data_IF_058658397587
#
_entry.id   IF_058658397587
#
_cell.length_a   1.000
_cell.length_b   1.000
_cell.length_c   1.000
_cell.angle_alpha   90.00
_cell.angle_beta   90.00
_cell.angle_gamma   90.00
#
_symmetry.space_group_name_H-M   'P 1'
#
loop_
_entity.id
_entity.type
_entity.pdbx_description
1 polymer ?
#
# COMPACT_ATOMS: atom_id res chain seq x y z
N UNK A 1 41.89 -18.15 47.47
CA UNK A 1 40.80 -17.79 46.72
C UNK A 1 39.32 -18.42 46.64
N UNK A 2 38.71 -17.38 47.17
CA UNK A 2 37.05 -18.19 47.36
C UNK A 2 36.56 -17.20 45.87
N UNK A 3 35.50 -18.49 45.35
CA UNK A 3 34.80 -18.59 44.46
C UNK A 3 33.60 -17.86 44.66
N UNK A 4 33.13 -16.97 44.59
CA UNK A 4 31.97 -16.59 44.59
C UNK A 4 30.89 -17.35 43.99
N UNK A 5 29.97 -18.14 44.83
CA UNK A 5 29.13 -19.01 43.97
C UNK A 5 28.25 -18.05 43.15
N UNK A 6 28.01 -18.41 41.69
CA UNK A 6 27.45 -18.01 40.55
C UNK A 6 26.11 -18.00 40.64
N UNK A 7 24.51 -17.41 40.94
CA UNK A 7 23.59 -17.29 41.61
C UNK A 7 22.63 -17.82 40.14
N UNK A 8 22.75 -19.11 39.99
CA UNK A 8 22.20 -19.86 38.93
C UNK A 8 20.64 -19.45 38.94
N UNK A 9 20.15 -19.54 40.22
CA UNK A 9 18.21 -19.19 39.87
C UNK A 9 18.10 -17.83 39.70
N UNK A 10 18.82 -17.00 40.02
CA UNK A 10 18.38 -15.77 39.35
C UNK A 10 18.26 -15.45 38.14
N UNK A 11 19.40 -15.70 37.70
CA UNK A 11 19.62 -16.18 35.98
C UNK A 11 18.37 -16.43 35.83
N UNK A 12 18.39 -17.66 36.05
CA UNK A 12 16.64 -17.93 35.50
C UNK A 12 15.35 -17.79 35.54
N UNK A 13 14.94 -17.28 37.11
CA UNK A 13 14.39 -15.82 37.07
C UNK A 13 14.00 -14.66 35.97
N UNK A 14 15.37 -14.29 36.07
CA UNK A 14 15.89 -12.72 34.60
C UNK A 14 14.68 -13.35 33.08
N UNK A 15 15.42 -14.45 32.88
CA UNK A 15 15.41 -15.11 31.58
C UNK A 15 13.71 -15.27 31.83
N UNK A 16 13.06 -16.41 32.65
CA UNK A 16 11.54 -15.90 32.61
C UNK A 16 11.19 -14.80 32.21
N UNK A 17 11.15 -14.01 33.22
CA UNK A 17 10.85 -12.94 33.53
C UNK A 17 10.73 -11.83 32.16
N UNK A 18 12.14 -11.97 31.29
CA UNK A 18 12.10 -11.28 30.03
C UNK A 18 11.02 -12.06 28.92
N UNK A 19 11.37 -13.41 29.11
CA UNK A 19 10.21 -14.07 28.46
C UNK A 19 8.98 -13.72 28.28
N UNK A 20 8.81 -13.79 29.05
CA UNK A 20 7.06 -13.39 29.70
C UNK A 20 6.60 -12.10 29.37
N UNK A 21 7.59 -11.42 29.84
CA UNK A 21 7.55 -9.91 29.20
C UNK A 21 7.57 -9.74 27.65
N UNK A 22 8.52 -10.48 26.55
CA UNK A 22 8.43 -10.31 25.37
C UNK A 22 7.10 -10.95 24.96
N UNK A 23 6.57 -12.36 25.35
CA UNK A 23 5.41 -12.80 24.81
C UNK A 23 4.05 -12.16 25.42
N UNK A 24 4.14 -11.25 26.75
CA UNK A 24 2.81 -10.25 27.00
C UNK A 24 2.96 -9.15 25.68
N UNK A 25 4.15 -8.67 25.10
CA UNK A 25 3.95 -7.35 24.45
C UNK A 25 3.64 -7.90 23.00
N UNK A 26 4.70 -8.99 22.70
CA UNK A 26 4.20 -9.82 21.18
C UNK A 26 2.81 -9.43 21.01
N UNK A 27 1.86 -10.20 22.14
CA UNK A 27 0.68 -10.63 22.54
C UNK A 27 -0.21 -8.96 22.17
N UNK A 28 -0.14 -8.23 22.60
CA UNK A 28 -0.74 -6.61 22.95
C UNK A 28 -0.11 -5.70 21.64
N UNK A 29 0.22 -5.99 20.58
CA UNK A 29 0.52 -5.53 19.75
C UNK A 29 0.01 -6.24 18.49
N UNK A 30 -0.54 -7.71 18.38
CA UNK A 30 -1.18 -8.10 17.23
C UNK A 30 -2.33 -7.51 17.31
N UNK A 31 -3.00 -7.10 16.15
CA UNK A 31 -4.58 -6.56 15.67
C UNK A 31 -6.03 -7.87 16.02
N UNK A 32 -6.97 -7.73 16.86
CA UNK A 32 -7.66 -8.62 16.69
C UNK A 32 -8.17 -9.59 15.52
N UNK A 33 -8.62 -10.88 15.59
CA UNK A 33 -9.14 -11.71 14.93
C UNK A 33 -9.37 -11.13 13.57
N UNK A 34 -10.83 -10.19 14.14
CA UNK A 34 -11.64 -9.87 13.36
C UNK A 34 -11.45 -8.80 12.41
N UNK A 35 -10.45 -7.98 12.78
CA UNK A 35 -9.54 -7.02 11.80
C UNK A 35 -9.01 -7.73 10.95
N UNK A 36 -7.92 -8.49 11.01
CA UNK A 36 -7.38 -9.33 10.29
C UNK A 36 -8.17 -10.29 9.71
N UNK A 37 -9.20 -10.41 9.71
CA UNK A 37 -10.90 -11.05 8.37
C UNK A 37 -11.16 -10.30 8.38
N UNK A 38 -11.11 -9.00 7.87
CA UNK A 38 -11.23 -7.60 7.29
C UNK A 38 -10.71 -7.76 5.97
N UNK A 39 -9.35 -7.64 5.75
CA UNK A 39 -8.28 -7.66 5.23
C UNK A 39 -8.35 -9.25 4.55
N UNK A 40 -9.04 -9.95 4.98
CA UNK A 40 -9.53 -11.10 3.68
C UNK A 40 -10.15 -11.25 2.62
N UNK A 41 -11.05 -10.37 2.64
CA UNK A 41 -12.30 -9.78 1.58
C UNK A 41 -11.97 -8.75 0.62
N UNK A 42 -12.70 -9.50 -0.48
CA UNK A 42 -12.38 -8.61 -1.86
C UNK A 42 -13.20 -7.24 -1.55
N UNK A 43 -12.80 -5.99 -2.30
CA UNK A 43 -13.58 -4.93 -2.99
C UNK A 43 -13.62 -4.99 -4.59
N UNK A 44 -14.82 -3.90 -4.29
CA UNK A 44 -14.99 -4.04 -5.98
C UNK A 44 -14.39 -3.93 -7.20
N UNK A 45 -12.48 -3.29 -6.63
CA UNK A 45 -12.09 -3.19 -7.70
C UNK A 45 -10.83 -4.20 -7.56
N UNK A 46 -10.77 -5.23 -6.14
CA UNK A 46 -9.90 -6.35 -6.14
C UNK A 46 -10.54 -7.54 -6.05
N UNK A 47 -11.67 -7.79 -6.28
CA UNK A 47 -12.66 -8.95 -6.71
C UNK A 47 -12.24 -9.34 -8.35
N UNK A 48 -11.60 -10.91 -8.38
CA UNK A 48 -11.20 -10.84 -9.60
C UNK A 48 -12.06 -12.01 -10.42
N UNK A 49 -13.72 -11.87 -9.80
CA UNK A 49 -14.53 -12.16 -10.46
C UNK A 49 -15.05 -13.76 -10.92
N UNK A 50 -15.02 -14.09 -12.09
CA UNK A 50 -15.27 -15.27 -12.63
C UNK A 50 -13.78 -15.59 -13.27
N UNK A 51 -12.92 -14.49 -13.20
CA UNK A 51 -11.13 -14.90 -13.40
C UNK A 51 -10.47 -15.83 -12.17
N UNK A 52 -10.99 -15.87 -10.70
CA UNK A 52 -10.53 -16.49 -9.98
C UNK A 52 -9.54 -17.98 -10.16
N UNK A 53 -10.14 -18.96 -10.94
CA UNK A 53 -9.22 -19.44 -11.29
C UNK A 53 -7.58 -19.22 -11.79
N UNK A 54 -7.53 -18.55 -12.34
CA UNK A 54 -6.19 -18.20 -12.88
C UNK A 54 -5.19 -17.76 -11.75
N UNK A 55 -5.70 -17.79 -10.16
CA UNK A 55 -5.22 -17.68 -9.64
C UNK A 55 -4.70 -19.52 -8.54
N UNK A 56 -4.68 -20.15 -9.51
CA UNK A 56 -4.38 -21.62 -9.62
C UNK A 56 -2.69 -21.74 -9.77
N UNK A 57 -2.13 -22.63 -9.15
CA UNK A 57 -0.92 -22.56 -8.81
C UNK A 57 0.09 -21.73 -9.48
N UNK A 58 -0.55 -20.85 -9.33
CA UNK A 58 0.68 -19.07 -8.57
C UNK A 58 2.13 -19.23 -7.32
N UNK A 59 2.95 -18.38 -7.44
CA UNK A 59 4.10 -19.13 -6.61
C UNK A 59 2.96 -18.83 -5.20
N UNK A 60 3.68 -19.63 -4.51
CA UNK A 60 3.45 -19.63 -2.91
C UNK A 60 4.41 -18.72 -2.52
N UNK A 61 5.37 -18.42 -2.19
CA UNK A 61 6.72 -17.12 -1.66
C UNK A 61 6.02 -15.66 -2.48
N UNK A 62 6.10 -14.76 -1.62
CA UNK A 62 5.78 -13.37 -1.71
C UNK A 62 6.53 -13.15 -3.00
N UNK A 63 8.02 -13.09 -2.96
CA UNK A 63 9.27 -12.86 -4.04
C UNK A 63 8.61 -13.58 -5.17
N UNK A 64 8.75 -14.77 -5.38
CA UNK A 64 7.88 -15.46 -6.17
C UNK A 64 6.30 -14.82 -7.24
N UNK A 65 5.89 -14.65 -6.18
CA UNK A 65 4.63 -13.71 -6.63
C UNK A 65 4.82 -11.81 -6.83
N UNK A 66 5.26 -11.51 -6.41
CA UNK A 66 5.77 -10.26 -7.17
C UNK A 66 6.25 -10.53 -8.27
N UNK A 67 7.23 -11.37 -8.63
CA UNK A 67 8.19 -11.22 -9.89
C UNK A 67 6.78 -11.84 -11.01
N UNK A 68 5.89 -12.44 -10.33
CA UNK A 68 4.80 -13.25 -11.30
C UNK A 68 4.21 -12.21 -11.86
N UNK A 69 3.97 -11.09 -10.84
CA UNK A 69 2.49 -9.78 -11.06
C UNK A 69 3.72 -8.81 -12.11
N UNK A 70 4.99 -8.79 -11.99
CA UNK A 70 5.57 -8.17 -12.32
C UNK A 70 6.08 -8.65 -14.06
N UNK A 71 5.73 -9.39 -14.26
CA UNK A 71 5.51 -10.15 -15.70
C UNK A 71 4.63 -10.35 -16.10
N UNK A 72 2.97 -9.43 -15.48
CA UNK A 72 2.25 -9.41 -16.31
C UNK A 72 1.91 -8.15 -16.61
N UNK A 73 2.35 -6.87 -15.73
CA UNK A 73 2.23 -5.44 -15.86
C UNK A 73 3.72 -5.05 -16.23
N UNK A 74 3.60 -3.63 -16.77
CA UNK A 74 4.88 -2.51 -16.87
C UNK A 74 4.21 -1.23 -16.32
N UNK A 75 4.91 -0.90 -15.70
CA UNK A 75 5.01 0.76 -15.02
C UNK A 75 4.88 1.74 -15.90
N UNK A 76 3.91 2.82 -15.96
CA UNK A 76 4.19 4.08 -17.13
C UNK A 76 5.75 4.18 -17.09
N UNK A 77 6.20 4.69 -15.66
CA UNK A 77 7.70 4.82 -15.80
C UNK A 77 8.83 4.05 -16.52
N UNK A 78 8.55 2.87 -16.59
CA UNK A 78 9.07 1.64 -16.85
C UNK A 78 9.73 1.60 -18.73
N UNK A 79 8.11 2.15 -18.83
CA UNK A 79 7.95 1.83 -20.26
C UNK A 79 9.04 2.39 -21.39
N UNK A 80 9.69 2.94 -21.03
CA UNK A 80 10.78 3.80 -21.79
C UNK A 80 11.97 2.28 -22.64
N UNK A 81 11.82 1.55 -21.13
CA UNK A 81 12.89 -0.13 -21.28
C UNK A 81 12.12 -0.76 -22.45
N UNK A 82 10.72 -0.87 -23.04
CA UNK A 82 10.30 -1.64 -23.84
C UNK A 82 10.21 -0.81 -25.23
N UNK A 83 10.66 0.33 -25.81
CA UNK A 83 10.75 0.84 -27.04
C UNK A 83 10.79 -0.14 -27.70
N UNK A 84 9.99 -0.35 -29.05
CA UNK A 84 9.89 -1.24 -30.47
C UNK A 84 9.42 -2.59 -29.41
N UNK A 85 8.56 -3.09 -28.24
CA UNK A 85 8.55 -4.47 -27.77
C UNK A 85 6.95 -4.07 -27.10
N UNK A 86 6.46 -3.10 -27.12
CA UNK A 86 5.37 -2.65 -27.02
C UNK A 86 4.46 -2.02 -28.09
N UNK A 87 3.43 -1.97 -28.05
CA UNK A 87 2.59 -1.05 -29.32
C UNK A 87 2.32 0.48 -28.79
N UNK A 88 3.09 1.21 -30.06
CA UNK A 88 3.43 2.74 -29.65
C UNK A 88 2.32 3.53 -28.83
N UNK A 89 1.29 3.14 -29.07
CA UNK A 89 -0.22 4.07 -28.20
C UNK A 89 -0.36 3.23 -26.88
N UNK A 90 0.29 2.33 -26.53
CA UNK A 90 -0.09 2.01 -25.09
C UNK A 90 1.13 2.22 -24.02
N UNK A 91 0.91 3.60 -23.61
CA UNK A 91 1.74 4.36 -22.48
C UNK A 91 0.65 4.31 -20.86
N UNK A 92 -0.08 4.66 -21.06
CA UNK A 92 -1.16 4.36 -19.86
C UNK A 92 -2.60 3.53 -20.20
N UNK A 93 -2.66 2.83 -18.99
CA UNK A 93 -3.94 1.74 -19.38
C UNK A 93 -4.88 1.96 -17.91
N UNK A 94 -4.64 2.75 -16.89
CA UNK A 94 -5.39 3.07 -15.85
C UNK A 94 -6.45 3.37 -15.69
N UNK A 95 -7.42 4.15 -16.13
CA UNK A 95 -8.24 4.11 -16.37
C UNK A 95 -9.33 3.53 -17.25
N UNK A 96 -8.95 2.56 -18.23
CA UNK A 96 -9.46 1.75 -19.03
C UNK A 96 -9.80 0.16 -18.11
N UNK A 97 -8.67 0.21 -17.68
CA UNK A 97 -8.36 -0.88 -16.81
C UNK A 97 -8.79 -0.67 -14.97
N UNK A 98 -9.67 -0.29 -14.24
CA UNK A 98 -9.67 0.06 -13.13
C UNK A 98 -9.31 -0.84 -12.22
N UNK A 99 -10.43 -2.45 -12.77
CA UNK A 99 -10.52 -3.46 -11.95
C UNK A 99 -9.77 -4.85 -11.91
N UNK A 100 -9.11 -5.59 -10.59
CA UNK A 100 -8.47 -6.84 -11.38
C UNK A 100 -9.55 -7.35 -12.36
N UNK A 101 -10.88 -7.81 -12.39
CA UNK A 101 -11.63 -8.79 -13.10
C UNK A 101 -11.46 -8.15 -14.23
N UNK A 102 -10.87 -6.81 -14.75
CA UNK A 102 -11.01 -6.34 -15.86
C UNK A 102 -9.24 -5.98 -16.46
N UNK A 103 -8.08 -6.41 -15.46
CA UNK A 103 -6.90 -6.56 -15.63
C UNK A 103 -6.91 -8.56 -16.20
N UNK A 104 -7.63 -9.10 -15.11
CA UNK A 104 -7.32 -10.54 -15.55
C UNK A 104 -7.68 -10.89 -17.17
N UNK A 105 -9.40 -10.42 -17.29
CA UNK A 105 -9.57 -10.29 -18.91
C UNK A 105 -9.07 -9.83 -19.82
N UNK A 106 -8.71 -8.90 -20.04
CA UNK A 106 -7.27 -8.08 -20.87
C UNK A 106 -6.24 -8.41 -20.95
N UNK A 107 -5.64 -9.13 -19.96
CA UNK A 107 -4.28 -9.66 -19.92
C UNK A 107 -4.90 -11.21 -20.63
N UNK A 108 -5.88 -12.55 -20.28
CA UNK A 108 -6.54 -13.45 -20.95
C UNK A 108 -6.79 -13.20 -22.71
N UNK A 109 -7.64 -11.97 -22.82
CA UNK A 109 -7.44 -11.54 -24.34
C UNK A 109 -6.28 -11.14 -25.28
N UNK A 110 -4.75 -11.20 -24.67
CA UNK A 110 -3.70 -11.08 -25.02
C UNK A 110 -2.75 -11.92 -25.22
N UNK A 111 -3.05 -12.45 -24.00
CA UNK A 111 -2.14 -14.23 -24.05
C UNK A 111 -3.22 -15.30 -23.40
N UNK A 112 -3.35 -16.00 -23.98
CA UNK A 112 -4.62 -17.31 -23.29
C UNK A 112 -3.62 -18.23 -22.01
N UNK A 113 -2.58 -17.45 -22.10
CA UNK A 113 -1.72 -18.93 -20.74
C UNK A 113 -2.01 -18.39 -19.41
N UNK A 114 -3.18 -17.26 -19.10
CA UNK A 114 -3.29 -16.88 -17.92
C UNK A 114 -1.88 -16.24 -17.71
N UNK A 115 -1.51 -16.04 -16.03
CA UNK A 115 -0.89 -15.19 -15.52
C UNK A 115 0.73 -16.05 -15.82
N UNK A 116 0.81 -15.67 -17.15
CA UNK A 116 2.01 -16.63 -17.58
C UNK A 116 3.57 -16.63 -16.98
N UNK A 117 4.54 -17.26 -16.78
CA UNK A 117 5.90 -17.16 -16.22
C UNK A 117 6.71 -16.23 -17.17
N UNK A 118 6.44 -16.07 -18.33
CA UNK A 118 7.26 -15.82 -19.49
C UNK A 118 5.91 -14.77 -20.40
N UNK A 119 5.61 -13.89 -20.21
CA UNK A 119 4.74 -13.28 -20.99
C UNK A 119 5.00 -11.48 -21.45
N UNK A 120 5.24 -12.02 -23.19
CA UNK A 120 5.95 -11.03 -23.87
C UNK A 120 5.73 -9.65 -23.53
N UNK A 121 6.35 -8.86 -23.68
CA UNK A 121 6.18 -7.54 -23.37
C UNK A 121 4.84 -6.43 -24.12
N UNK A 122 4.77 -6.61 -25.50
CA UNK A 122 3.38 -6.44 -26.31
C UNK A 122 2.18 -6.78 -25.51
N UNK A 123 2.20 -8.12 -24.91
CA UNK A 123 0.86 -8.53 -23.87
C UNK A 123 0.74 -8.14 -22.71
N UNK A 124 1.93 -7.32 -21.95
CA UNK A 124 1.46 -6.75 -20.75
C UNK A 124 0.89 -6.00 -20.33
N UNK A 125 0.14 -5.41 -19.63
CA UNK A 125 -0.89 -4.24 -19.04
C UNK A 125 0.16 -2.91 -18.79
N UNK A 126 -0.04 -1.61 -19.27
CA UNK A 126 0.90 -0.59 -18.82
C UNK A 126 0.22 -0.23 -17.97
N UNK A 127 0.04 -0.25 -16.47
CA UNK A 127 -0.52 0.17 -15.15
C UNK A 127 0.18 1.02 -14.06
N UNK A 128 -0.58 1.70 -13.46
CA UNK A 128 0.48 1.85 -12.87
C UNK A 128 0.71 1.34 -11.18
N UNK A 129 1.54 2.03 -10.48
CA UNK A 129 1.84 0.44 -8.99
C UNK A 129 0.78 0.63 -8.30
N UNK A 130 -0.27 0.95 -8.25
CA UNK A 130 -1.88 0.52 -7.53
C UNK A 130 -2.16 -0.75 -8.01
N UNK A 131 -2.33 -0.41 -9.31
CA UNK A 131 -2.61 -1.67 -10.27
C UNK A 131 -2.09 -3.23 -9.64
N UNK A 132 -0.44 -3.01 -9.63
CA UNK A 132 0.51 -4.25 -9.35
C UNK A 132 0.32 -4.98 -7.72
N UNK A 133 -0.26 -3.73 -6.94
CA UNK A 133 -0.86 -3.55 -5.59
C UNK A 133 -2.18 -4.15 -5.61
N UNK A 134 -3.23 -3.92 -6.29
CA UNK A 134 -4.75 -4.53 -6.60
C UNK A 134 -4.28 -6.13 -6.69
N UNK A 135 -3.59 -6.14 -7.68
CA UNK A 135 -3.57 -8.09 -8.20
C UNK A 135 -2.84 -8.66 -7.31
N UNK A 136 -1.42 -7.94 -6.80
CA UNK A 136 -1.17 -8.63 -5.56
C UNK A 136 -2.51 -8.89 -4.52
N UNK A 137 -2.58 -8.11 -4.20
CA UNK A 137 -3.51 -8.01 -2.72
C UNK A 137 -4.68 -9.31 -3.23
N UNK A 138 -5.70 -8.88 -3.97
CA UNK A 138 -6.20 -10.13 -4.57
C UNK A 138 -6.21 -11.54 -4.54
N UNK A 139 -4.64 -12.00 -5.04
CA UNK A 139 -4.43 -13.27 -4.88
C UNK A 139 -3.83 -13.34 -3.35
N UNK A 140 -3.30 -12.87 -2.37
CA UNK A 140 -3.56 -12.76 -1.03
C UNK A 140 -4.38 -13.32 -0.52
N UNK A 141 -5.51 -12.23 -0.74
CA UNK A 141 -7.50 -12.45 -0.43
C UNK A 141 -8.14 -13.58 -0.75
N UNK A 142 -7.31 -14.14 -2.06
CA UNK A 142 -7.87 -15.32 -2.09
C UNK A 142 -7.25 -16.78 -1.77
N UNK A 143 -5.68 -16.57 -1.28
CA UNK A 143 -5.17 -17.61 0.03
C UNK A 143 -5.83 -17.39 1.11
N UNK A 144 -6.67 -16.45 1.67
CA UNK A 144 -7.00 -16.36 3.06
C UNK A 144 -5.71 -14.94 3.94
N UNK A 145 -4.69 -14.84 3.14
CA UNK A 145 -3.90 -13.79 3.47
C UNK A 145 -4.46 -12.28 3.93
N UNK A 146 -4.45 -11.94 5.17
CA UNK A 146 -4.38 -10.60 5.35
C UNK A 146 -4.03 -9.58 4.53
N UNK A 147 -4.74 -9.00 3.96
CA UNK A 147 -3.46 -7.54 3.41
C UNK A 147 -4.40 -6.34 2.77
N UNK A 148 -3.58 -5.47 3.32
CA UNK A 148 -4.36 -4.20 3.02
C UNK A 148 -3.28 -3.31 2.19
N UNK A 149 -3.68 -2.10 1.05
CA UNK A 149 -2.80 -1.79 0.53
C UNK A 149 -3.06 -0.36 1.22
N UNK A 150 -1.75 0.39 1.05
CA UNK A 150 -1.54 1.60 1.59
C UNK A 150 -0.35 2.46 0.42
N UNK A 151 -0.49 4.05 0.85
CA UNK A 151 -0.42 5.34 0.02
C UNK A 151 0.95 5.85 1.12
N UNK A 152 1.91 6.61 -0.13
CA UNK A 152 2.88 7.69 0.49
C UNK A 152 4.15 7.35 -0.43
N UNK A 153 5.07 7.33 0.54
CA UNK A 153 6.56 8.12 -0.30
C UNK A 153 7.34 6.79 -0.49
N UNK A 154 7.79 6.17 -1.41
CA UNK A 154 9.17 5.22 -1.26
C UNK A 154 10.13 6.19 -1.48
N UNK A 155 11.09 5.75 -1.01
CA UNK A 155 13.06 6.29 -0.63
C UNK A 155 13.68 5.52 -1.47
N UNK A 156 13.05 4.55 -2.18
CA UNK A 156 14.23 3.59 -2.85
C UNK A 156 13.86 4.02 -4.49
N UNK A 157 13.40 4.80 -5.26
CA UNK A 157 12.50 5.14 -6.41
C UNK A 157 13.38 5.82 -6.94
N UNK A 158 14.61 5.81 -7.50
CA UNK A 158 15.10 7.27 -7.77
C UNK A 158 17.03 6.98 -7.92
N UNK A 159 17.32 7.25 -7.95
CA UNK A 159 18.84 7.82 -8.26
C UNK A 159 19.81 8.07 -6.54
N UNK A 160 18.82 9.16 -6.38
CA UNK A 160 19.40 10.23 -5.24
C UNK A 160 18.11 9.60 -4.07
N UNK A 161 18.80 9.17 -2.29
CA UNK A 161 18.59 8.60 -1.18
C UNK A 161 17.48 9.56 -0.81
N UNK A 162 17.81 10.77 -1.07
CA UNK A 162 17.20 12.15 -0.61
C UNK A 162 15.23 12.43 -1.60
N UNK A 163 15.57 11.38 -2.24
CA UNK A 163 13.97 11.94 -3.13
C UNK A 163 13.20 10.80 -2.38
N UNK A 164 12.19 11.37 -3.00
CA UNK A 164 10.54 10.55 -1.95
C UNK A 164 9.62 10.06 -3.30
N UNK A 165 9.27 9.05 -3.95
CA UNK A 165 8.46 9.33 -4.94
C UNK A 165 6.71 8.80 -4.50
N UNK A 166 5.74 9.19 -4.94
CA UNK A 166 5.41 9.09 -4.27
C UNK A 166 4.30 7.30 -5.06
N UNK A 167 4.18 6.66 -3.87
CA UNK A 167 3.89 5.06 -4.47
C UNK A 167 2.53 4.16 -3.48
N UNK A 168 2.71 3.30 -4.23
CA UNK A 168 1.70 2.46 -3.23
C UNK A 168 2.32 1.03 -2.48
N UNK A 169 2.08 1.14 -2.04
CA UNK A 169 3.11 -0.81 -1.29
C UNK A 169 1.22 -1.93 -0.31
N UNK A 170 1.90 -2.82 -0.25
CA UNK A 170 1.06 -4.03 0.63
C UNK A 170 1.53 -4.01 1.84
N UNK A 171 0.41 -4.39 2.49
CA UNK A 171 1.08 -4.55 4.06
C UNK A 171 0.32 -5.71 4.00
N UNK A 172 1.20 -6.99 4.09
CA UNK A 172 0.91 -8.41 4.55
C UNK A 172 1.18 -8.48 5.69
N UNK A 173 0.28 -9.53 6.40
CA UNK A 173 0.01 -9.66 7.65
C UNK A 173 0.90 -11.33 7.80
N UNK A 174 2.28 -11.67 8.36
CA UNK A 174 3.01 -12.67 8.71
C UNK A 174 2.53 -13.14 9.53
N UNK A 175 1.86 -13.67 9.79
CA UNK A 175 1.26 -15.14 10.72
C UNK A 175 2.33 -15.87 11.42
N UNK A 176 3.54 -15.81 10.78
CA UNK A 176 4.86 -16.59 12.02
C UNK A 176 5.16 -15.64 12.79
N UNK A 177 5.81 -14.65 11.89
CA UNK A 177 6.43 -13.32 12.96
C UNK A 177 5.06 -12.31 13.45
N UNK A 178 3.85 -12.67 13.41
CA UNK A 178 2.48 -11.82 14.18
C UNK A 178 2.92 -10.60 13.91
N UNK A 179 3.25 -10.31 12.71
CA UNK A 179 2.98 -8.73 12.31
C UNK A 179 3.11 -8.61 10.58
N UNK A 180 3.00 -7.14 10.86
CA UNK A 180 2.68 -6.71 9.17
C UNK A 180 4.12 -6.26 8.90
N UNK A 181 4.05 -6.90 7.21
CA UNK A 181 5.54 -6.69 6.74
C UNK A 181 5.04 -5.83 5.41
N UNK A 182 6.27 -5.14 4.83
CA UNK A 182 5.85 -4.42 3.50
C UNK A 182 6.66 -5.43 2.38
N UNK A 183 5.28 -5.46 1.02
CA UNK A 183 5.25 -5.38 0.11
C UNK A 183 5.28 -4.75 -1.23
N UNK A 184 5.77 -4.57 -1.89
CA UNK A 184 6.10 -3.86 -3.26
C UNK A 184 6.26 -4.65 -4.25
N UNK A 185 5.05 -4.86 -5.05
CA UNK A 185 4.61 -5.70 -6.04
C UNK A 185 5.14 -5.36 -7.52
N UNK A 186 5.56 -3.64 -7.49
CA UNK A 186 5.81 -2.83 -8.60
C UNK A 186 7.33 -2.94 -8.62
N UNK A 187 7.75 -2.97 -7.38
CA UNK A 187 9.39 -2.88 -7.51
C UNK A 187 10.15 -4.39 -6.76
N UNK A 188 9.52 -4.89 -7.02
CA UNK A 188 9.31 -6.70 -6.57
C UNK A 188 10.72 -6.60 -5.27
N UNK A 189 9.70 -5.74 -3.79
CA UNK A 189 10.47 -5.97 -3.03
C UNK A 189 9.78 -6.82 -1.72
N UNK A 190 10.08 -7.53 -1.10
CA UNK A 190 9.28 -8.41 -0.13
C UNK A 190 10.01 -7.96 1.41
N UNK A 191 9.06 -8.09 2.36
CA UNK A 191 9.66 -7.19 3.56
C UNK A 191 11.03 -6.64 3.62
N UNK A 192 10.87 -5.51 3.44
CA UNK A 192 11.50 -3.98 3.62
C UNK A 192 11.73 -3.67 4.89
N UNK A 193 12.62 -2.59 4.89
CA UNK A 193 12.70 -2.05 6.17
C UNK A 193 11.22 -0.15 6.13
N UNK A 194 10.46 -0.91 7.26
CA UNK A 194 9.56 0.33 7.42
C UNK A 194 9.66 1.69 6.92
N UNK A 195 11.54 1.94 7.24
CA UNK A 195 11.59 3.36 7.32
C UNK A 195 12.09 3.88 5.66
N UNK A 196 12.12 2.71 5.28
CA UNK A 196 12.54 3.15 3.84
C UNK A 196 10.87 3.22 2.92
N UNK A 197 9.95 3.20 3.22
CA UNK A 197 8.22 4.30 3.16
C UNK A 197 7.70 5.24 4.02
N UNK A 198 7.64 6.53 3.41
CA UNK A 198 7.43 7.29 4.14
C UNK A 198 5.59 7.22 4.25
N UNK A 199 5.05 6.51 5.22
CA UNK A 199 3.30 6.66 4.91
C UNK A 199 3.22 7.81 5.01
N UNK A 200 1.37 8.20 4.21
CA UNK A 200 0.87 9.38 3.64
C UNK A 200 0.54 10.50 5.06
N UNK A 201 0.54 9.36 5.96
CA UNK A 201 0.59 10.10 7.69
C UNK A 201 1.48 10.64 8.17
N UNK A 202 2.86 10.46 7.78
CA UNK A 202 4.51 10.30 8.33
C UNK A 202 4.76 11.76 7.44
N UNK A 203 3.84 11.87 6.15
CA UNK A 203 4.73 13.29 5.36
C UNK A 203 3.44 14.19 5.57
N UNK A 204 2.20 13.65 5.90
CA UNK A 204 1.35 15.16 6.64
C UNK A 204 1.56 15.64 7.54
N UNK A 205 2.37 14.62 8.61
CA UNK A 205 2.78 15.03 9.91
C UNK A 205 4.03 16.30 9.75
N UNK A 206 4.70 15.71 9.01
CA UNK A 206 6.07 16.32 8.69
C UNK A 206 5.96 17.76 7.69
N UNK A 207 4.57 17.58 7.16
CA UNK A 207 3.99 18.80 5.93
C UNK A 207 3.65 20.18 7.23
N UNK A 208 3.17 19.87 8.39
CA UNK A 208 2.22 20.11 8.99
C UNK A 208 2.85 21.22 10.15
N UNK A 209 4.03 20.24 10.50
CA UNK A 209 4.95 20.97 10.93
C UNK A 209 6.36 22.00 10.67
N UNK A 210 5.91 21.90 9.52
CA UNK A 210 6.97 22.76 8.39
C UNK A 210 8.65 22.21 8.29
N UNK A 211 8.40 20.38 8.15
CA UNK A 211 9.78 19.78 8.40
C UNK A 211 9.91 18.84 7.33
N UNK A 212 10.13 19.78 6.39
CA UNK A 212 10.09 18.79 5.00
C UNK A 212 10.69 19.66 4.07
N UNK A 213 11.36 19.09 3.25
CA UNK A 213 12.02 20.17 1.77
C UNK A 213 11.28 19.52 0.78
N UNK A 214 10.54 20.63 -0.08
CA UNK A 214 9.39 20.07 -0.61
C UNK A 214 10.33 19.70 -2.11
N UNK A 215 11.32 20.04 -2.33
CA UNK A 215 12.23 19.41 -3.26
C UNK A 215 12.46 18.02 -3.73
N UNK A 216 12.41 17.51 -2.32
CA UNK A 216 12.77 16.11 -1.94
C UNK A 216 11.28 15.62 -3.21
N UNK A 217 9.99 15.80 -2.92
CA UNK A 217 8.82 15.23 -2.94
C UNK A 217 8.87 14.98 -4.70
N UNK A 218 8.62 13.58 -5.49
CA UNK A 218 8.28 13.78 -6.67
C UNK A 218 6.89 12.91 -6.74
N UNK A 219 6.11 13.77 -7.29
CA UNK A 219 4.12 13.16 -7.35
C UNK A 219 3.86 13.16 -8.81
N UNK A 220 2.47 12.79 -9.50
CA UNK A 220 1.91 13.75 -10.24
C UNK A 220 1.55 15.23 -10.03
N UNK A 221 0.95 15.73 -8.91
CA UNK A 221 1.18 16.95 -8.44
C UNK A 221 1.99 17.75 -8.39
N UNK A 222 1.62 19.20 -8.61
CA UNK A 222 2.63 20.20 -8.79
C UNK A 222 3.21 20.76 -7.61
N UNK A 223 2.99 20.57 -5.99
CA UNK A 223 3.05 20.41 -4.79
C UNK A 223 2.97 19.02 -4.00
N UNK A 224 4.14 19.40 -3.01
CA UNK A 224 3.68 18.50 -2.01
C UNK A 224 2.64 18.45 -0.99
N UNK A 225 2.21 19.51 -1.16
CA UNK A 225 1.12 19.60 -0.34
C UNK A 225 0.26 18.69 -0.75
N UNK A 226 -0.67 19.18 -2.51
CA UNK A 226 -1.32 18.66 -2.58
C UNK A 226 -1.60 17.04 -2.80
N UNK A 227 0.01 16.75 -3.23
CA UNK A 227 0.21 15.35 -2.81
C UNK A 227 0.06 14.44 -1.91
N UNK A 228 0.41 15.16 -0.75
CA UNK A 228 0.43 14.50 0.40
C UNK A 228 -1.52 14.45 0.71
N UNK A 229 -2.65 15.51 0.66
CA UNK A 229 -3.45 15.37 0.68
C UNK A 229 -4.28 14.12 0.07
N UNK A 230 -3.55 14.37 -1.24
CA UNK A 230 -4.50 13.30 -2.26
C UNK A 230 -4.26 11.89 -2.11
N UNK A 231 -2.69 11.08 -1.48
CA UNK A 231 -1.84 10.33 -0.83
C UNK A 231 -3.04 9.70 0.78
N UNK A 232 -3.37 11.29 1.38
CA UNK A 232 -3.87 10.47 3.06
C UNK A 232 -5.08 10.15 2.75
N UNK A 233 -6.03 10.45 2.06
CA UNK A 233 -7.39 10.47 1.50
C UNK A 233 -7.77 8.86 0.32
N UNK A 234 -6.43 8.68 -0.41
CA UNK A 234 -6.39 7.15 -0.96
C UNK A 234 -5.84 5.90 0.11
N UNK A 235 -4.83 6.39 0.90
CA UNK A 235 -4.85 5.55 2.32
C UNK A 235 -5.66 5.36 3.07
N UNK A 236 -6.28 6.23 3.43
CA UNK A 236 -7.77 6.07 3.77
C UNK A 236 -8.59 5.09 3.35
N UNK A 237 -8.92 5.53 2.49
CA UNK A 237 -10.05 4.80 1.04
C UNK A 237 -9.17 3.19 1.66
N UNK A 238 -7.98 3.07 0.78
CA UNK A 238 -7.18 1.77 0.62
C UNK A 238 -7.43 0.78 2.05
N UNK A 239 -7.34 1.55 3.11
CA UNK A 239 -7.52 1.34 4.69
C UNK A 239 -8.85 0.39 5.16
N UNK A 240 -9.82 0.99 4.79
CA UNK A 240 -11.07 1.01 4.93
C UNK A 240 -11.72 -0.30 4.15
N UNK A 241 -11.08 -0.45 3.22
CA UNK A 241 -11.31 -1.51 2.10
C UNK A 241 -12.06 -1.07 0.97
N UNK A 242 -12.85 0.72 0.87
CA UNK A 242 -13.04 0.99 -0.24
C UNK A 242 -12.48 0.80 -1.86
N UNK A 243 -11.03 1.55 -1.20
CA UNK A 243 -9.94 0.62 -2.72
C UNK A 243 -9.88 1.67 -3.87
N UNK A 244 -11.10 3.14 -3.58
CA UNK A 244 -11.21 3.53 -4.86
C UNK A 244 -9.76 4.34 -5.83
N UNK A 245 -9.93 4.46 -6.87
CA UNK A 245 -9.11 4.51 -7.61
C UNK A 245 -8.45 5.90 -7.51
N UNK A 246 -6.76 6.01 -7.47
CA UNK A 246 -5.70 6.96 -6.99
C UNK A 246 -6.49 8.67 -8.38
N UNK A 247 -7.35 7.94 -9.20
CA UNK A 247 -7.43 8.86 -10.29
C UNK A 247 -8.71 9.94 -9.92
N UNK A 248 -9.62 9.57 -8.81
CA UNK A 248 -10.97 10.09 -8.23
C UNK A 248 -10.89 10.68 -6.72
N UNK A 249 -10.47 11.76 -7.10
CA UNK A 249 -9.24 12.93 -6.29
C UNK A 249 -10.89 13.77 -5.37
N UNK A 250 -11.00 13.33 -3.72
CA UNK A 250 -11.31 14.25 -3.19
C UNK A 250 -11.46 15.72 -3.19
N UNK A 251 -13.10 16.50 -3.40
CA UNK A 251 -12.52 17.89 -3.69
C UNK A 251 -12.00 18.48 -2.87
N UNK A 252 -11.25 18.09 -1.56
CA UNK A 252 -10.31 18.59 -0.74
C UNK A 252 -9.19 18.64 -1.25
N UNK A 253 -8.94 17.70 -2.14
CA UNK A 253 -7.45 17.38 -3.33
C UNK A 253 -7.22 18.60 -3.98
N UNK A 254 -8.24 19.22 -4.53
CA UNK A 254 -8.27 20.36 -5.05
C UNK A 254 -7.87 21.77 -4.57
N UNK A 255 -8.40 21.63 -3.28
CA UNK A 255 -8.32 23.08 -2.44
C UNK A 255 -6.96 23.11 -1.70
N UNK A 256 -6.31 21.96 -1.87
CA UNK A 256 -4.58 21.94 -1.72
C UNK A 256 -3.69 22.36 -2.82
N UNK A 257 -3.80 22.43 -3.83
CA UNK A 257 -3.14 22.34 -5.13
C UNK A 257 -1.83 23.58 -4.87
N UNK A 258 -2.77 25.08 -4.14
CA UNK A 258 -1.36 26.35 -4.03
C UNK A 258 -1.08 26.13 -2.66
N UNK A 259 -1.40 24.83 -2.05
CA UNK A 259 -0.52 24.74 -0.58
C UNK A 259 -1.58 24.19 0.72
N UNK A 260 -1.42 23.80 1.57
CA UNK A 260 -2.85 23.52 2.72
C UNK A 260 -3.24 25.04 3.36
N UNK A 261 -2.73 25.99 2.96
CA UNK A 261 -3.22 27.07 3.83
C UNK A 261 -4.75 27.42 2.90
N UNK A 262 -5.25 26.63 1.93
CA UNK A 262 -6.52 27.03 1.08
C UNK A 262 -7.01 26.22 1.48
N UNK A 263 -6.96 25.22 2.73
CA UNK A 263 -7.80 24.46 3.94
C UNK A 263 -8.04 25.10 4.72
N UNK A 264 -9.79 25.37 4.82
CA UNK A 264 -10.51 25.68 6.45
C UNK A 264 -10.04 25.16 7.69
N UNK A 265 -9.81 25.62 8.96
CA UNK A 265 -9.51 24.84 10.09
C UNK A 265 -10.42 23.35 10.35
N UNK A 266 -11.42 23.31 9.55
CA UNK A 266 -12.08 22.05 10.02
C UNK A 266 -10.93 21.06 9.42
N UNK A 267 -10.86 21.33 8.31
CA UNK A 267 -10.65 20.28 7.28
C UNK A 267 -9.06 19.75 7.86
N UNK A 268 -8.44 20.85 7.70
CA UNK A 268 -7.16 20.64 8.35
C UNK A 268 -6.96 19.96 10.17
N UNK A 269 -8.15 20.31 10.67
CA UNK A 269 -8.64 18.89 12.06
C UNK A 269 -8.78 17.82 11.69
N UNK A 270 -9.84 18.00 10.48
CA UNK A 270 -10.38 16.57 9.61
C UNK A 270 -8.77 15.58 9.21
N UNK A 271 -7.83 16.32 8.97
CA UNK A 271 -6.57 15.68 8.14
C UNK A 271 -5.64 15.07 8.93
N UNK A 272 -5.25 15.96 10.40
CA UNK A 272 -5.01 16.04 11.15
C UNK A 272 -5.66 14.31 12.11
N UNK A 273 -6.76 14.56 11.81
CA UNK A 273 -7.71 12.95 12.95
C UNK A 273 -7.15 12.14 11.94
N UNK A 274 -7.35 12.31 10.82
CA UNK A 274 -7.46 10.75 9.55
C UNK A 274 -5.90 10.35 9.77
N UNK A 275 -4.56 11.47 9.99
CA UNK A 275 -3.45 10.97 9.65
C UNK A 275 -3.13 10.10 11.20
N UNK A 276 -3.83 10.48 12.20
CA UNK A 276 -3.23 10.16 13.85
C UNK A 276 -3.87 8.53 13.96
N UNK A 277 -4.89 8.30 13.00
CA UNK A 277 -5.46 7.26 12.91
C UNK A 277 -5.08 6.42 12.13
N UNK A 278 -4.39 6.56 10.71
CA UNK A 278 -4.09 5.87 9.75
C UNK A 278 -2.70 5.44 10.27
N UNK A 279 -1.95 5.85 11.75
CA UNK A 279 -0.96 5.25 12.01
C UNK A 279 -0.77 4.13 12.81
N UNK A 280 -2.09 3.89 13.41
CA UNK A 280 -2.56 2.39 13.60
C UNK A 280 -4.10 2.26 13.25
N UNK A 281 -4.13 1.70 12.14
CA UNK A 281 -5.36 1.19 11.65
C UNK A 281 -5.88 0.70 12.39
N UNK A 282 -5.60 -0.49 12.70
CA UNK A 282 -5.40 -1.78 13.51
C UNK A 282 -6.65 -1.77 14.29
N UNK A 283 -6.20 -0.54 15.26
CA UNK A 283 -6.94 0.04 17.08
C UNK A 283 -8.31 0.92 16.03
N UNK A 284 -7.97 1.83 15.10
CA UNK A 284 -8.83 2.90 15.06
C UNK A 284 -9.66 3.01 13.56
N UNK A 285 -10.03 1.17 12.79
CA UNK A 285 -10.11 1.24 11.75
C UNK A 285 -11.95 1.43 11.70
N UNK A 286 -13.02 1.65 12.97
CA UNK A 286 -14.44 1.90 12.90
C UNK A 286 -14.20 3.34 13.16
N UNK A 287 -13.46 3.92 13.47
CA UNK A 287 -13.48 5.56 13.78
C UNK A 287 -12.98 5.54 12.60
N UNK A 288 -12.22 5.53 11.31
CA UNK A 288 -11.95 5.95 10.35
C UNK A 288 -13.06 5.83 9.21
N UNK A 289 -13.31 4.92 9.00
CA UNK A 289 -14.37 4.27 8.29
C UNK A 289 -15.49 5.53 8.45
N UNK A 290 -15.60 5.49 10.23
CA UNK A 290 -17.22 5.94 10.37
C UNK A 290 -16.61 7.76 9.84
N UNK A 291 -15.09 8.14 9.93
CA UNK A 291 -14.88 9.21 9.37
C UNK A 291 -14.99 10.05 7.67
N UNK A 292 -14.81 8.25 7.05
CA UNK A 292 -15.24 8.39 5.49
C UNK A 292 -16.76 8.42 5.18
N UNK A 293 -17.67 7.50 6.25
CA UNK A 293 -19.44 8.08 5.31
C UNK A 293 -19.85 8.99 6.28
N UNK A 294 -19.40 10.03 7.39
CA UNK A 294 -19.58 11.16 7.65
C UNK A 294 -18.91 12.63 7.20
N UNK A 295 -18.36 12.46 6.69
CA UNK A 295 -17.16 13.75 5.88
C UNK A 295 -17.73 13.80 4.37
N UNK A 296 -18.56 14.68 4.05
CA UNK A 296 -19.00 14.82 2.59
C UNK A 296 -17.54 15.65 1.42
N UNK A 297 -16.79 16.12 2.27
CA UNK A 297 -15.50 16.63 1.53
C UNK A 297 -14.60 15.47 1.04
N UNK A 298 -14.71 14.31 1.22
CA UNK A 298 -14.73 13.09 1.44
C UNK A 298 -15.05 11.94 0.43
N UNK A 299 -16.21 12.41 -0.30
CA UNK A 299 -17.06 11.17 -0.91
C UNK A 299 -17.40 12.40 -2.14
N UNK A 300 -17.37 13.36 -2.31
CA UNK A 300 -17.24 14.25 -3.23
C UNK A 300 -16.56 14.08 -4.27
N UNK A 301 -16.58 13.29 -5.40
CA UNK A 301 -15.42 13.36 -6.20
C UNK A 301 -15.52 14.24 -7.40
N UNK A 302 -14.73 14.96 -7.40
CA UNK A 302 -14.70 15.65 -9.31
C UNK A 302 -14.11 15.12 -10.29
N UNK A 303 -15.65 14.84 -11.23
CA UNK A 303 -15.06 14.55 -12.53
C UNK A 303 -14.45 15.32 -13.04
N UNK A 304 -12.85 14.75 -13.03
CA UNK A 304 -11.86 16.01 -14.01
C UNK A 304 -11.54 15.19 -15.43
#
# INVERSE_FOLDING_TARGET
MRLIPFNLKIHMFLILFIITRCTNQEQKNRPPEHILAKYTGYSQYTDPGKFVYLFDGLPESLEELCNRIKKQLIHPYDIGQYIGKTPEDRIVEDQTIPTVSLMLAELLKRDENGLAPSRQPEDRLVVACVHHCMLFASICRHRGIPVRIRAGFAKYIGEDDRIRVSHVVCEVWDHEQNQWILVDPDRQRVDFPRHEFEFAYETWGRLRSNNLDKNQYVSRYKTVDQATVHLLCHDLSYVIGNEEPYWNDPSIVAKSQTGITGLSQNELELLDKISAFLKNPDVHLEELVNIQKVTPVLNDYEVM
#
